data_IF_309364173675
#
_entry.id   IF_309364173675
#
_cell.length_a   1.000
_cell.length_b   1.000
_cell.length_c   1.000
_cell.angle_alpha   90.00
_cell.angle_beta   90.00
_cell.angle_gamma   90.00
#
_symmetry.space_group_name_H-M   'P 1'
#
loop_
_entity.id
_entity.type
_entity.pdbx_description
1 polymer ?
#
# COMPACT_ATOMS: atom_id res chain seq x y z
N UNK A 1 -7.05 21.52 -18.11
CA UNK A 1 -6.17 20.18 -18.38
C UNK A 1 -6.47 19.49 -17.36
N UNK A 2 -7.26 18.53 -17.56
CA UNK A 2 -8.02 17.81 -16.28
C UNK A 2 -6.99 16.73 -15.81
N UNK A 3 -6.59 16.94 -14.72
CA UNK A 3 -5.28 16.38 -14.04
C UNK A 3 -6.17 14.74 -13.56
N UNK A 4 -5.63 13.79 -14.43
CA UNK A 4 -6.22 12.69 -14.11
C UNK A 4 -5.61 12.06 -12.74
N UNK A 5 -6.54 12.49 -12.21
CA UNK A 5 -5.83 11.25 -10.44
C UNK A 5 -6.21 10.04 -10.91
N UNK A 6 -4.38 9.96 -10.60
CA UNK A 6 -3.84 8.73 -11.06
C UNK A 6 -4.74 8.01 -9.54
N UNK A 7 -5.45 7.14 -9.84
CA UNK A 7 -5.86 5.84 -9.14
C UNK A 7 -4.70 5.53 -8.65
N UNK A 8 -3.96 5.24 -7.45
CA UNK A 8 -3.44 4.78 -6.93
C UNK A 8 -3.99 3.30 -6.38
N UNK A 9 -3.69 2.35 -6.55
CA UNK A 9 -4.12 0.96 -6.60
C UNK A 9 -3.13 0.19 -5.30
N UNK A 10 -3.74 0.11 -3.67
CA UNK A 10 -3.14 -0.30 -3.00
C UNK A 10 -3.64 -2.07 -2.51
N UNK A 11 -2.86 -3.29 -3.12
CA UNK A 11 -3.24 -4.28 -2.75
C UNK A 11 -2.23 -4.97 -1.23
N UNK A 12 -3.17 -6.24 -0.55
CA UNK A 12 -2.32 -7.02 0.35
C UNK A 12 -2.72 -7.80 0.58
N UNK A 13 -1.09 -8.52 0.37
CA UNK A 13 -0.86 -9.99 0.39
C UNK A 13 -0.76 -10.88 2.21
N UNK A 14 -1.57 -12.03 2.35
CA UNK A 14 -0.67 -12.50 3.43
C UNK A 14 0.18 -13.97 2.73
N UNK A 15 1.47 -13.72 3.67
CA UNK A 15 2.67 -14.75 3.14
C UNK A 15 3.17 -14.97 4.33
N UNK A 16 3.72 -15.94 5.04
CA UNK A 16 4.44 -16.73 5.84
C UNK A 16 4.87 -16.12 7.02
N UNK A 17 3.15 -15.33 7.26
CA UNK A 17 2.89 -14.21 8.73
C UNK A 17 3.55 -12.98 8.72
N UNK A 18 3.98 -12.77 6.86
CA UNK A 18 3.57 -11.20 6.89
C UNK A 18 2.82 -10.60 5.83
N UNK A 19 2.87 -9.48 5.80
CA UNK A 19 1.90 -8.41 5.29
C UNK A 19 2.76 -7.81 4.13
N UNK A 20 2.42 -7.99 2.88
CA UNK A 20 2.90 -7.51 2.17
C UNK A 20 1.79 -6.40 1.20
N UNK A 21 2.43 -5.39 0.95
CA UNK A 21 1.96 -4.50 0.35
C UNK A 21 2.64 -4.30 -0.71
N UNK A 22 1.46 -4.28 -2.01
CA UNK A 22 1.46 -3.60 -3.14
C UNK A 22 1.24 -2.59 -3.92
N UNK A 23 1.99 -1.90 -4.67
CA UNK A 23 1.12 -0.52 -5.49
C UNK A 23 1.33 -0.81 -6.83
N UNK A 24 0.33 -0.49 -7.47
CA UNK A 24 0.49 -1.09 -8.92
C UNK A 24 0.80 -2.47 -9.42
N UNK A 25 0.64 -3.09 -8.48
CA UNK A 25 1.06 -4.70 -8.54
C UNK A 25 2.73 -4.91 -8.23
N UNK A 26 3.52 -4.26 -7.60
CA UNK A 26 5.05 -3.96 -7.33
C UNK A 26 4.77 -4.13 -6.05
N UNK A 27 5.46 -4.87 -5.22
CA UNK A 27 5.93 -5.26 -3.84
C UNK A 27 6.83 -3.58 -3.46
N UNK A 28 5.80 -2.85 -2.75
CA UNK A 28 6.29 -1.79 -1.81
C UNK A 28 7.25 -1.67 -0.62
N UNK A 29 6.37 -3.00 0.14
CA UNK A 29 6.45 -2.52 1.50
C UNK A 29 6.57 -3.84 2.17
N UNK A 30 6.84 -4.59 3.24
CA UNK A 30 6.33 -5.54 4.51
C UNK A 30 6.10 -4.99 5.34
N UNK A 31 5.34 -5.48 6.02
CA UNK A 31 4.70 -5.68 7.81
C UNK A 31 4.72 -6.99 8.50
N UNK A 32 5.15 -6.76 10.06
CA UNK A 32 4.39 -8.05 10.41
C UNK A 32 2.92 -7.74 10.71
N UNK A 33 2.28 -6.67 10.97
CA UNK A 33 1.08 -6.54 11.34
C UNK A 33 0.20 -5.78 10.79
N UNK A 34 -0.90 -5.84 10.12
CA UNK A 34 -1.85 -5.51 9.16
C UNK A 34 -2.34 -4.23 9.53
N UNK A 35 -2.66 -3.64 11.15
CA UNK A 35 -2.68 -2.17 10.89
C UNK A 35 -1.42 -1.40 11.06
N UNK A 36 -0.21 -1.49 11.14
CA UNK A 36 0.75 -0.99 10.43
C UNK A 36 0.59 -0.66 8.68
N UNK A 37 0.45 -2.08 8.28
CA UNK A 37 0.03 -1.81 6.62
C UNK A 37 -1.04 -1.00 6.19
N UNK A 38 -2.15 -1.13 6.76
CA UNK A 38 -3.62 -0.42 6.66
C UNK A 38 -3.16 1.42 7.02
N UNK A 39 -2.50 1.63 7.88
CA UNK A 39 -1.97 2.95 8.39
C UNK A 39 -1.08 3.52 7.15
N UNK A 40 0.48 2.46 6.65
CA UNK A 40 0.94 2.96 6.02
C UNK A 40 0.52 3.52 4.19
N UNK A 41 -0.45 2.51 4.20
CA UNK A 41 -1.97 2.71 2.76
C UNK A 41 -2.37 4.33 2.82
N UNK A 42 -3.06 4.42 4.11
CA UNK A 42 -3.89 5.72 4.16
C UNK A 42 -3.26 6.91 4.70
N UNK A 43 -1.84 7.02 4.84
CA UNK A 43 -1.13 7.63 5.00
C UNK A 43 -0.84 8.69 3.70
N UNK A 44 -2.04 9.02 2.55
CA UNK A 44 -0.82 9.75 2.02
C UNK A 44 -0.25 11.01 2.09
N UNK A 45 1.17 10.79 1.39
CA UNK A 45 2.61 10.87 1.82
C UNK A 45 2.21 13.02 1.88
N UNK A 46 2.28 12.95 3.03
CA UNK A 46 2.51 14.48 3.95
C UNK A 46 3.76 15.26 3.54
N UNK A 47 4.27 14.75 2.11
CA UNK A 47 5.75 15.44 1.50
C UNK A 47 5.52 16.02 0.50
#
# INVERSE_FOLDING_TARGET
MKSAKKNINYEIKHQDGKVLVYKDNELVKTFRNEMIAIGYINTPDLR
#
